data_IF_473929994338
#
_entry.id   IF_473929994338
#
_cell.length_a   1.000
_cell.length_b   1.000
_cell.length_c   1.000
_cell.angle_alpha   90.00
_cell.angle_beta   90.00
_cell.angle_gamma   90.00
#
_symmetry.space_group_name_H-M   'P 1'
#
loop_
_entity.id
_entity.type
_entity.pdbx_description
1 polymer ?
#
# COMPACT_ATOMS: atom_id res chain seq x y z
N UNK A 1 20.49 26.37 -26.16
CA UNK A 1 20.34 26.08 -25.00
C UNK A 1 21.41 25.60 -24.61
N UNK A 2 22.39 26.15 -23.57
CA UNK A 2 23.71 25.41 -22.78
C UNK A 2 22.85 24.28 -21.96
N UNK A 3 23.45 23.14 -22.48
CA UNK A 3 22.71 21.74 -21.35
C UNK A 3 23.54 21.76 -20.05
N UNK A 4 23.56 22.45 -18.91
CA UNK A 4 24.40 22.39 -17.97
C UNK A 4 24.69 20.98 -17.47
N UNK A 5 25.51 20.72 -16.72
CA UNK A 5 25.65 19.02 -16.11
C UNK A 5 25.49 18.96 -15.00
N UNK A 6 24.99 18.07 -14.79
CA UNK A 6 24.21 17.87 -13.33
C UNK A 6 25.18 18.01 -12.11
N UNK A 7 26.74 17.75 -12.32
CA UNK A 7 27.67 17.72 -11.35
C UNK A 7 28.14 19.43 -11.45
N UNK A 8 28.07 20.17 -12.31
CA UNK A 8 28.28 21.43 -12.73
C UNK A 8 27.98 22.65 -11.76
N UNK A 9 28.97 23.28 -11.59
CA UNK A 9 28.73 24.67 -10.87
C UNK A 9 27.18 25.51 -11.15
N UNK A 10 26.48 25.42 -10.10
CA UNK A 10 25.43 26.30 -10.94
C UNK A 10 25.67 27.72 -11.21
N UNK A 11 24.96 28.26 -12.11
CA UNK A 11 24.81 29.67 -12.79
C UNK A 11 23.96 30.81 -11.69
N UNK A 12 23.60 30.12 -11.08
CA UNK A 12 22.66 30.78 -9.74
C UNK A 12 23.80 31.29 -8.96
N UNK A 13 24.94 31.63 -8.69
CA UNK A 13 25.82 31.94 -8.04
C UNK A 13 26.06 31.28 -6.39
N UNK A 14 25.46 29.88 -6.60
CA UNK A 14 25.41 29.45 -5.12
C UNK A 14 26.56 28.71 -4.75
N UNK A 15 27.44 29.02 -5.42
CA UNK A 15 28.79 28.11 -4.99
C UNK A 15 28.59 26.44 -5.15
N UNK A 16 26.60 26.05 -5.22
CA UNK A 16 26.83 24.54 -4.71
C UNK A 16 26.74 23.79 -6.66
N UNK A 17 26.89 22.42 -6.67
CA UNK A 17 26.54 21.67 -8.35
C UNK A 17 25.20 21.45 -8.36
N UNK A 18 24.92 21.86 -9.30
CA UNK A 18 23.46 22.39 -10.61
C UNK A 18 22.57 21.35 -10.10
N UNK A 19 23.00 20.20 -9.71
CA UNK A 19 22.07 19.29 -8.75
C UNK A 19 21.30 19.29 -7.77
N UNK A 20 22.25 20.02 -6.62
CA UNK A 20 22.03 20.37 -5.64
C UNK A 20 21.35 21.87 -5.23
N UNK A 21 20.97 22.73 -6.22
CA UNK A 21 20.68 23.71 -6.21
C UNK A 21 19.44 23.92 -7.02
N UNK A 22 19.51 24.77 -8.58
CA UNK A 22 18.70 24.95 -8.76
C UNK A 22 17.54 24.08 -9.53
N UNK A 23 18.22 22.53 -9.68
CA UNK A 23 17.47 20.96 -9.73
C UNK A 23 16.85 20.37 -8.95
N UNK A 24 17.31 20.67 -7.53
CA UNK A 24 16.23 20.46 -6.37
C UNK A 24 15.34 20.99 -6.29
N UNK A 25 15.27 22.46 -6.25
CA UNK A 25 14.23 23.68 -6.38
C UNK A 25 13.12 22.92 -7.50
N UNK A 26 13.52 22.22 -8.39
CA UNK A 26 12.29 21.61 -9.64
C UNK A 26 11.72 20.27 -9.16
N UNK A 27 12.12 19.41 -8.43
CA UNK A 27 12.75 18.55 -7.82
C UNK A 27 11.35 18.37 -6.53
N UNK A 28 11.11 19.25 -5.91
CA UNK A 28 10.06 19.57 -4.94
C UNK A 28 8.85 19.44 -5.41
N UNK A 29 7.99 17.95 -4.99
CA UNK A 29 6.90 17.73 -5.23
C UNK A 29 5.90 18.56 -4.57
N UNK A 30 4.82 19.28 -5.37
CA UNK A 30 4.29 20.52 -4.30
C UNK A 30 3.44 19.20 -2.94
N UNK A 31 3.51 19.81 -1.85
CA UNK A 31 3.01 18.92 -0.48
C UNK A 31 1.56 18.68 -0.40
N UNK A 32 0.62 18.41 -1.36
CA UNK A 32 -0.13 17.89 -2.32
C UNK A 32 -0.32 16.81 -3.14
N UNK A 33 0.93 16.63 -3.75
CA UNK A 33 1.08 15.42 -4.94
C UNK A 33 1.46 14.46 -3.69
N UNK A 34 2.34 15.21 -2.60
CA UNK A 34 2.69 13.84 -1.54
C UNK A 34 1.71 13.43 -0.74
N UNK A 35 0.92 14.35 -0.77
CA UNK A 35 -0.93 13.95 -0.30
C UNK A 35 -1.09 12.80 -1.10
N UNK A 36 -1.53 13.18 -2.36
CA UNK A 36 -2.22 12.37 -2.96
C UNK A 36 -1.61 11.08 -3.04
N UNK A 37 -0.21 10.88 -3.36
CA UNK A 37 0.70 9.73 -3.10
C UNK A 37 0.56 9.16 -2.03
N UNK A 38 0.57 9.33 -0.88
CA UNK A 38 0.08 9.09 0.60
C UNK A 38 -1.61 8.23 0.80
N UNK A 39 -2.45 9.26 -0.11
CA UNK A 39 -4.08 8.70 -0.18
C UNK A 39 -4.20 7.38 -1.24
N UNK A 40 -3.33 7.47 -2.10
CA UNK A 40 -3.18 6.36 -3.30
C UNK A 40 -2.75 5.15 -2.57
N UNK A 41 -1.65 5.45 -1.65
CA UNK A 41 -0.36 4.03 -1.25
C UNK A 41 -1.55 3.37 -0.32
N UNK A 42 -2.29 4.18 0.46
CA UNK A 42 -3.56 3.71 1.64
C UNK A 42 -4.11 3.06 1.23
N UNK A 43 -5.27 3.81 -0.03
CA UNK A 43 -6.24 2.96 -0.87
C UNK A 43 -5.90 1.85 -1.79
N UNK A 44 -4.67 1.23 -2.02
CA UNK A 44 -4.25 0.50 -2.84
C UNK A 44 -3.88 -0.33 -1.26
N UNK A 45 -2.70 -0.28 -0.19
CA UNK A 45 -2.46 -0.89 0.27
C UNK A 45 -3.39 -1.68 1.11
N UNK A 46 -4.45 -0.89 1.53
CA UNK A 46 -5.51 -1.31 2.36
C UNK A 46 -6.61 -1.90 1.28
N UNK A 47 -6.76 -2.39 -0.16
CA UNK A 47 -7.53 -3.05 -0.84
C UNK A 47 -6.58 -4.27 -1.26
N UNK A 48 -5.71 -3.96 -0.83
CA UNK A 48 -4.13 -5.64 -1.01
C UNK A 48 -4.99 -6.05 0.29
N UNK A 49 -4.83 -5.31 1.31
CA UNK A 49 -5.06 -6.44 2.41
C UNK A 49 -6.18 -7.11 2.74
N UNK A 50 -7.38 -6.03 2.37
CA UNK A 50 -8.50 -6.80 2.42
C UNK A 50 -8.94 -7.58 1.34
N UNK A 51 -8.33 -7.89 0.32
CA UNK A 51 -8.14 -8.79 -0.85
C UNK A 51 -7.89 -9.78 -0.41
N UNK A 52 -6.25 -9.81 -0.06
CA UNK A 52 -5.56 -10.93 0.85
C UNK A 52 -6.23 -11.64 1.81
N UNK A 53 -6.65 -10.92 2.95
CA UNK A 53 -7.67 -11.67 4.02
C UNK A 53 -8.63 -11.99 3.31
N UNK A 54 -9.39 -12.09 2.62
CA UNK A 54 -10.68 -12.23 1.55
C UNK A 54 -10.21 -13.57 1.46
N UNK A 55 -9.31 -13.44 0.47
CA UNK A 55 -8.53 -15.05 -0.33
C UNK A 55 -7.90 -15.66 0.41
N UNK A 56 -7.09 -15.84 1.86
CA UNK A 56 -6.32 -16.58 2.22
C UNK A 56 -7.77 -16.73 3.63
N UNK A 57 -8.86 -16.50 3.92
CA UNK A 57 -9.94 -16.36 4.94
C UNK A 57 -10.85 -17.07 4.00
N UNK A 58 -10.98 -17.66 3.06
CA UNK A 58 -11.24 -19.10 1.99
C UNK A 58 -10.90 -19.99 2.41
N UNK A 59 -10.28 -20.46 3.54
CA UNK A 59 -10.21 -21.42 4.02
C UNK A 59 -12.12 -21.67 4.57
N UNK A 60 -12.49 -22.92 3.65
CA UNK A 60 -13.52 -23.79 3.65
C UNK A 60 -13.42 -24.49 5.41
N UNK A 61 -13.77 -23.93 6.06
CA UNK A 61 -13.71 -24.42 7.97
C UNK A 61 -15.29 -24.57 7.62
N UNK A 62 -15.32 -26.13 6.61
CA UNK A 62 -16.39 -26.54 7.46
C UNK A 62 -16.07 -27.01 8.74
N UNK A 63 -16.72 -26.09 9.55
CA UNK A 63 -16.26 -26.65 11.21
C UNK A 63 -16.62 -28.95 11.14
N UNK A 64 -15.75 -28.97 11.29
CA UNK A 64 -16.20 -30.67 11.20
C UNK A 64 -17.39 -30.79 12.27
N UNK A 65 -18.17 -31.48 11.97
CA UNK A 65 -19.84 -31.58 12.84
C UNK A 65 -18.51 -32.59 14.05
N UNK A 66 -18.97 -32.14 15.53
CA UNK A 66 -18.62 -33.05 16.59
C UNK A 66 -18.89 -34.29 16.08
N UNK A 67 -17.54 -35.50 16.01
CA UNK A 67 -17.91 -36.42 15.40
C UNK A 67 -19.02 -37.48 16.21
N UNK A 68 -19.98 -37.70 16.03
CA UNK A 68 -20.75 -38.68 16.55
C UNK A 68 -22.69 -37.89 17.07
N UNK A 69 -22.34 -36.77 17.08
CA UNK A 69 -24.07 -36.20 17.33
C UNK A 69 -25.31 -36.05 16.33
N UNK A 70 -25.66 -37.27 16.07
CA UNK A 70 -27.03 -36.77 15.34
C UNK A 70 -28.11 -36.13 16.34
N UNK A 71 -28.98 -35.38 16.20
CA UNK A 71 -30.00 -34.82 16.36
C UNK A 71 -31.17 -35.73 16.07
N UNK A 72 -32.29 -36.37 17.05
CA UNK A 72 -33.44 -37.94 16.64
C UNK A 72 -34.40 -36.47 16.94
N UNK A 73 -34.97 -36.51 16.04
CA UNK A 73 -36.88 -35.94 15.94
C UNK A 73 -37.89 -36.37 16.76
N UNK A 74 -37.75 -37.93 16.65
CA UNK A 74 -38.03 -38.59 17.37
C UNK A 74 -38.05 -38.61 19.23
N UNK A 75 -37.01 -38.55 19.59
CA UNK A 75 -36.94 -38.30 20.50
C UNK A 75 -35.99 -37.07 21.37
N UNK A 76 -36.18 -36.05 20.70
CA UNK A 76 -36.00 -34.28 20.99
C UNK A 76 -34.40 -34.81 21.85
N UNK A 77 -33.52 -35.38 21.77
CA UNK A 77 -32.48 -35.15 21.72
C UNK A 77 -31.08 -35.50 21.56
N UNK A 78 -30.02 -35.30 22.00
CA UNK A 78 -29.00 -35.52 20.93
C UNK A 78 -28.34 -36.52 21.26
N UNK A 79 -27.15 -38.20 20.53
CA UNK A 79 -26.62 -39.03 20.79
C UNK A 79 -25.50 -38.74 20.84
#
# INVERSE_FOLDING_TARGET
MMKIGRNEPCPCGSAKKYKHCCLMKQASMPASQKFLMLVIALVVGGGIVLGLTAILSDDHIGVPAEDGKVWSEEHQHWH
#
